data_IF_329483243903
#
_entry.id   IF_329483243903
#
_cell.length_a   1.000
_cell.length_b   1.000
_cell.length_c   1.000
_cell.angle_alpha   90.00
_cell.angle_beta   90.00
_cell.angle_gamma   90.00
#
_symmetry.space_group_name_H-M   'P 1'
#
loop_
_entity.id
_entity.type
_entity.pdbx_description
1 polymer ?
#
# COMPACT_ATOMS: atom_id res chain seq x y z
N UNK A 1 8.53 -24.92 9.36
CA UNK A 1 8.17 -23.41 9.07
C UNK A 1 7.73 -23.15 7.01
N UNK A 2 6.64 -23.30 7.01
CA UNK A 2 6.51 -23.05 5.06
C UNK A 2 6.07 -21.92 5.36
N UNK A 3 6.89 -20.71 4.75
CA UNK A 3 6.68 -19.28 4.09
C UNK A 3 6.28 -19.49 3.03
N UNK A 4 5.27 -18.59 2.92
CA UNK A 4 5.08 -17.65 1.95
C UNK A 4 5.59 -18.59 0.43
N UNK A 5 3.95 -18.30 -0.52
CA UNK A 5 4.17 -18.58 -1.87
C UNK A 5 5.33 -18.00 -2.84
N UNK A 6 5.78 -19.00 -3.71
CA UNK A 6 6.18 -18.29 -4.94
C UNK A 6 6.06 -17.08 -5.38
N UNK A 7 7.01 -15.81 -5.69
CA UNK A 7 6.28 -14.91 -6.56
C UNK A 7 5.18 -15.13 -7.85
N UNK A 8 4.06 -14.72 -8.14
CA UNK A 8 3.14 -14.68 -8.77
C UNK A 8 2.67 -13.19 -9.68
N UNK A 9 2.28 -13.56 -10.84
CA UNK A 9 2.25 -12.63 -11.49
C UNK A 9 0.66 -12.82 -12.09
N UNK A 10 0.03 -11.82 -12.29
CA UNK A 10 -1.65 -11.74 -12.92
C UNK A 10 -1.25 -10.34 -13.68
N UNK A 11 -1.70 -10.92 -15.15
CA UNK A 11 -1.81 -9.73 -16.02
C UNK A 11 -3.43 -10.04 -16.71
N UNK A 12 -4.27 -8.86 -16.80
CA UNK A 12 -5.35 -8.40 -16.90
C UNK A 12 -5.29 -7.25 -18.16
N UNK A 13 -6.39 -7.18 -18.90
CA UNK A 13 -6.82 -6.40 -19.75
C UNK A 13 -8.34 -6.15 -20.01
N UNK A 14 -8.52 -4.98 -20.80
CA UNK A 14 -9.89 -4.10 -20.92
C UNK A 14 -9.78 -3.70 -22.18
N UNK A 15 -11.00 -3.11 -22.42
CA UNK A 15 -10.89 -1.96 -23.22
C UNK A 15 -9.98 -0.91 -23.20
N UNK A 16 -9.90 -0.34 -21.88
CA UNK A 16 -9.21 1.05 -21.76
C UNK A 16 -7.51 0.46 -22.10
N UNK A 17 -7.22 -0.95 -22.12
CA UNK A 17 -5.74 -1.00 -22.16
C UNK A 17 -5.38 -2.56 -20.97
N UNK A 18 -4.06 -2.83 -20.79
CA UNK A 18 -3.67 -3.96 -19.96
C UNK A 18 -2.97 -3.35 -19.36
N UNK A 19 -2.61 -4.11 -18.02
CA UNK A 19 -1.65 -4.25 -17.03
C UNK A 19 -1.03 -5.45 -15.94
N UNK A 20 -0.11 -5.63 -14.68
CA UNK A 20 0.20 -6.89 -14.27
C UNK A 20 0.41 -6.42 -12.98
N UNK A 21 -0.18 -7.11 -11.85
CA UNK A 21 0.64 -7.25 -11.10
C UNK A 21 1.70 -9.06 -10.55
N UNK A 22 2.56 -8.26 -9.70
CA UNK A 22 3.70 -8.98 -9.35
C UNK A 22 3.18 -8.96 -7.40
N UNK A 23 3.07 -10.18 -7.21
CA UNK A 23 2.80 -10.54 -5.77
C UNK A 23 3.54 -11.16 -5.33
N UNK A 24 4.69 -10.70 -4.11
CA UNK A 24 5.29 -11.52 -3.32
C UNK A 24 5.06 -11.94 -1.67
N UNK A 25 4.70 -12.76 -1.87
CA UNK A 25 4.17 -13.23 -0.06
C UNK A 25 5.36 -13.21 0.73
N UNK A 26 5.30 -12.06 1.87
CA UNK A 26 6.43 -12.02 2.40
C UNK A 26 6.38 -12.33 3.69
N UNK A 27 5.51 -12.37 4.31
CA UNK A 27 4.55 -13.12 5.62
C UNK A 27 3.90 -13.48 5.78
N UNK A 28 3.00 -14.14 6.94
CA UNK A 28 1.97 -14.75 7.15
C UNK A 28 1.10 -13.58 7.31
N UNK A 29 -0.18 -13.14 6.30
CA UNK A 29 -0.60 -11.95 6.30
C UNK A 29 -0.22 -10.40 5.78
N UNK A 30 1.11 -10.88 5.06
CA UNK A 30 1.63 -9.75 4.59
C UNK A 30 2.13 -9.90 3.21
N UNK A 31 1.80 -9.20 2.14
CA UNK A 31 2.44 -9.30 1.11
C UNK A 31 2.91 -8.02 0.11
N UNK A 32 3.66 -8.00 -0.27
CA UNK A 32 3.64 -6.92 -1.31
C UNK A 32 3.93 -6.93 -2.79
N UNK A 33 2.96 -5.96 -3.59
CA UNK A 33 2.18 -5.89 -4.96
C UNK A 33 3.15 -5.26 -5.69
N UNK A 34 3.60 -5.51 -6.60
CA UNK A 34 4.32 -4.58 -7.61
C UNK A 34 3.38 -4.22 -8.87
N UNK A 35 2.84 -3.23 -9.36
CA UNK A 35 1.36 -2.88 -9.87
C UNK A 35 2.22 -1.59 -11.14
N UNK A 36 2.13 -2.64 -12.14
CA UNK A 36 2.41 -1.94 -13.50
C UNK A 36 1.31 -1.98 -14.43
N UNK A 37 0.35 -0.28 -14.88
CA UNK A 37 -0.46 -0.64 -15.32
C UNK A 37 -0.59 0.56 -16.38
N UNK A 38 -1.20 0.12 -17.59
CA UNK A 38 -1.44 1.02 -18.73
C UNK A 38 -2.45 0.60 -18.99
N UNK A 39 -3.83 0.99 -18.18
CA UNK A 39 -4.91 1.07 -18.61
C UNK A 39 -5.58 2.07 -17.42
N UNK A 40 -7.10 2.72 -18.15
CA UNK A 40 -7.49 3.65 -17.27
C UNK A 40 -8.21 3.42 -16.26
N UNK A 41 -8.95 2.26 -15.71
CA UNK A 41 -9.51 1.49 -14.92
C UNK A 41 -9.34 -0.12 -15.06
N UNK A 42 -9.47 -0.59 -13.84
CA UNK A 42 -9.57 -2.24 -13.71
C UNK A 42 -10.81 -2.12 -12.41
N UNK A 43 -11.75 -3.65 -12.75
CA UNK A 43 -12.54 -4.07 -11.47
C UNK A 43 -11.80 -4.47 -10.51
N UNK A 44 -12.01 -3.88 -9.38
CA UNK A 44 -11.45 -3.93 -8.07
C UNK A 44 -11.95 -5.41 -7.77
N UNK A 45 -11.00 -5.76 -7.27
CA UNK A 45 -11.27 -7.28 -6.46
C UNK A 45 -12.53 -7.20 -5.10
N UNK A 46 -13.17 -8.13 -4.63
CA UNK A 46 -14.22 -7.34 -3.96
C UNK A 46 -13.23 -7.30 -2.44
N UNK A 47 -14.22 -5.91 -1.44
CA UNK A 47 -13.61 -5.61 -0.46
C UNK A 47 -12.46 -6.73 0.28
N UNK A 48 -11.83 -6.02 0.97
CA UNK A 48 -10.99 -7.34 1.47
C UNK A 48 -11.44 -7.26 2.59
N UNK A 49 -11.37 -7.88 3.80
CA UNK A 49 -11.05 -8.90 5.32
C UNK A 49 -11.08 -7.52 6.20
N UNK A 50 -11.88 -7.07 7.46
CA UNK A 50 -12.47 -5.80 7.56
C UNK A 50 -10.83 -5.65 8.36
N UNK A 51 -10.16 -5.85 8.68
CA UNK A 51 -8.87 -5.57 9.60
C UNK A 51 -7.73 -5.85 8.60
N UNK A 52 -7.57 -4.93 7.30
CA UNK A 52 -6.10 -4.68 6.31
C UNK A 52 -6.05 -3.06 6.37
N UNK A 53 -5.18 -3.60 6.98
CA UNK A 53 -3.96 -2.26 6.17
C UNK A 53 -3.11 -2.28 4.88
N UNK A 54 -3.75 -0.97 4.25
CA UNK A 54 -3.16 -1.03 2.52
C UNK A 54 -2.27 0.22 2.61
N UNK A 55 -1.03 -0.20 2.33
CA UNK A 55 0.45 1.17 2.10
C UNK A 55 0.34 0.63 0.61
N UNK A 56 0.31 1.92 -0.04
CA UNK A 56 0.15 2.21 -1.30
C UNK A 56 1.26 3.58 -1.71
N UNK A 57 2.52 3.38 -2.58
CA UNK A 57 3.55 4.62 -3.12
C UNK A 57 3.26 4.45 -4.44
N UNK A 58 3.10 5.74 -5.38
CA UNK A 58 3.18 5.52 -6.50
C UNK A 58 4.44 6.27 -6.96
N UNK A 59 4.73 5.52 -7.86
CA UNK A 59 6.42 5.90 -8.17
C UNK A 59 6.38 7.00 -9.60
N UNK A 60 5.42 6.37 -10.57
CA UNK A 60 5.19 7.07 -11.69
C UNK A 60 3.56 6.84 -12.22
N UNK A 61 3.40 8.07 -12.28
CA UNK A 61 1.54 8.25 -13.05
C UNK A 61 0.85 8.51 -12.05
N UNK A 62 -0.22 8.32 -11.90
CA UNK A 62 -1.49 9.03 -11.04
C UNK A 62 -2.28 7.90 -10.73
N UNK A 63 -2.70 7.58 -9.25
CA UNK A 63 -3.83 6.24 -8.83
C UNK A 63 -4.87 7.34 -8.40
N UNK A 64 -6.02 7.18 -8.95
CA UNK A 64 -7.15 7.75 -7.70
C UNK A 64 -8.25 6.39 -7.46
N UNK A 65 -8.82 6.97 -6.16
CA UNK A 65 -9.92 6.25 -6.27
C UNK A 65 -10.77 7.43 -5.45
N UNK A 66 -12.31 6.81 -5.29
CA UNK A 66 -13.25 7.38 -4.65
C UNK A 66 -13.77 6.69 -3.18
N UNK A 67 -13.91 7.14 -2.19
CA UNK A 67 -14.99 6.37 -1.56
C UNK A 67 -16.71 7.27 -1.21
N UNK A 68 -17.34 6.66 -1.36
CA UNK A 68 -18.95 6.98 -1.49
C UNK A 68 -18.90 8.46 -2.70
N UNK A 69 -19.80 9.26 -2.37
CA UNK A 69 -20.50 10.22 -3.05
C UNK A 69 -19.28 11.49 -3.58
N UNK A 70 -18.75 12.05 -2.18
CA UNK A 70 -17.77 13.04 -1.86
C UNK A 70 -16.57 13.19 -1.58
N UNK A 71 -15.63 11.45 -1.70
CA UNK A 71 -14.36 11.48 -1.09
C UNK A 71 -13.84 11.14 -2.22
N UNK A 72 -12.46 11.51 -2.41
CA UNK A 72 -11.51 10.75 -3.58
C UNK A 72 -10.08 10.94 -2.72
N UNK A 73 -9.08 10.52 -2.98
CA UNK A 73 -7.75 9.86 -2.88
C UNK A 73 -7.18 10.33 -4.12
N UNK A 74 -6.25 10.77 -4.59
CA UNK A 74 -5.04 10.55 -5.26
C UNK A 74 -3.60 10.63 -4.70
N UNK A 75 -2.93 10.05 -5.65
CA UNK A 75 -1.41 9.82 -5.08
C UNK A 75 -0.56 9.85 -6.51
N UNK A 76 0.10 10.78 -6.44
CA UNK A 76 1.13 11.09 -7.81
C UNK A 76 2.45 10.53 -7.57
N UNK A 77 3.58 10.60 -8.26
CA UNK A 77 4.34 10.15 -8.11
C UNK A 77 5.91 10.71 -7.19
N UNK A 78 5.91 9.92 -6.04
CA UNK A 78 6.79 10.17 -4.68
C UNK A 78 5.76 10.04 -3.48
N UNK A 79 4.29 9.82 -4.03
CA UNK A 79 3.20 10.23 -2.53
C UNK A 79 3.66 8.54 -2.24
N UNK A 80 3.00 8.29 -1.19
CA UNK A 80 2.26 7.09 -0.30
C UNK A 80 1.33 7.47 0.14
N UNK A 81 0.14 6.28 0.72
CA UNK A 81 -0.78 6.79 1.11
C UNK A 81 -1.24 5.40 2.14
N UNK A 82 -1.34 5.33 2.94
CA UNK A 82 -1.75 4.47 4.55
C UNK A 82 -3.09 4.47 4.68
N UNK A 83 -3.75 3.38 4.61
CA UNK A 83 -5.37 3.21 4.67
C UNK A 83 -5.97 1.52 5.46
N UNK A 84 -7.06 2.02 6.03
CA UNK A 84 -7.58 1.33 6.46
C UNK A 84 -8.12 0.42 5.59
N UNK A 85 -8.16 -0.52 4.91
CA UNK A 85 -8.96 -1.06 3.72
C UNK A 85 -10.46 -1.48 3.82
N UNK A 86 -10.82 -0.98 5.23
CA UNK A 86 -12.46 -1.39 5.68
C UNK A 86 -12.98 -0.63 4.78
N UNK A 87 -12.84 0.49 3.72
CA UNK A 87 -13.86 1.66 2.86
C UNK A 87 -13.52 0.85 1.95
N UNK A 88 -14.86 0.49 1.91
CA UNK A 88 -15.45 -0.20 0.24
C UNK A 88 -15.21 1.19 -0.73
N UNK A 89 -14.14 1.40 -1.58
CA UNK A 89 -13.94 2.19 -2.69
C UNK A 89 -14.90 1.86 -3.79
N UNK A 90 -15.71 3.11 -4.18
CA UNK A 90 -16.80 3.30 -5.21
C UNK A 90 -16.11 3.31 -6.85
N UNK A 91 -14.64 3.79 -6.56
CA UNK A 91 -14.19 3.75 -7.82
C UNK A 91 -12.67 3.68 -8.05
N UNK A 92 -11.76 3.39 -9.18
CA UNK A 92 -10.52 3.36 -8.54
C UNK A 92 -10.11 3.20 -10.38
N UNK A 93 -8.93 4.30 -10.67
CA UNK A 93 -8.64 4.24 -11.52
C UNK A 93 -6.90 4.94 -11.88
N UNK A 94 -6.34 4.70 -12.91
CA UNK A 94 -5.26 5.52 -13.86
C UNK A 94 -5.42 6.54 -14.82
N UNK A 95 -5.74 7.72 -14.26
CA UNK A 95 -6.22 8.84 -15.19
C UNK A 95 -5.33 9.32 -16.61
N UNK A 96 -3.92 9.11 -15.90
CA UNK A 96 -2.74 8.74 -17.45
C UNK A 96 -2.62 7.81 -18.00
N UNK A 97 -3.47 6.64 -17.86
CA UNK A 97 -3.54 5.40 -18.45
C UNK A 97 -1.81 5.18 -18.14
N UNK A 98 -1.14 5.28 -17.20
CA UNK A 98 -0.06 4.70 -16.57
C UNK A 98 0.08 5.12 -15.13
N UNK A 99 0.46 3.96 -14.43
CA UNK A 99 0.95 3.92 -13.24
C UNK A 99 1.86 2.62 -13.01
N UNK A 100 3.36 2.81 -12.42
CA UNK A 100 4.02 1.68 -11.65
C UNK A 100 3.75 2.59 -10.25
N UNK A 101 4.01 1.44 -9.44
CA UNK A 101 3.40 1.81 -8.23
C UNK A 101 4.05 0.46 -6.86
N UNK A 102 3.84 0.29 -5.60
CA UNK A 102 4.01 -0.65 -4.73
C UNK A 102 2.89 -0.68 -3.77
N UNK A 103 2.00 -1.71 -3.66
CA UNK A 103 1.36 -2.03 -2.90
C UNK A 103 1.68 -3.01 -1.73
N UNK A 104 1.48 -2.23 -0.35
CA UNK A 104 2.01 -3.59 0.56
C UNK A 104 0.38 -3.90 1.26
N UNK A 105 0.30 -4.85 1.48
CA UNK A 105 -0.78 -5.37 1.85
C UNK A 105 -0.89 -6.42 3.73
N UNK A 106 -1.40 -5.94 4.52
CA UNK A 106 -1.12 -6.36 5.98
C UNK A 106 -2.64 -7.21 6.14
N UNK A 107 -2.90 -7.96 6.07
CA UNK A 107 -3.94 -8.57 6.95
C UNK A 107 -3.77 -8.76 8.61
N UNK A 108 -4.44 -8.28 9.29
CA UNK A 108 -4.13 -8.32 10.30
C UNK A 108 -4.82 -9.57 10.96
N UNK A 109 -5.55 -10.15 10.79
CA UNK A 109 -6.19 -11.50 11.27
C UNK A 109 -5.09 -12.64 10.84
N UNK A 110 -4.42 -12.38 9.79
CA UNK A 110 -4.01 -13.98 9.24
C UNK A 110 -2.43 -13.12 10.02
N UNK A 111 -2.23 -12.58 10.71
CA UNK A 111 -0.69 -12.62 10.90
C UNK A 111 -0.52 -13.15 12.34
N UNK A 112 0.14 -14.00 12.53
CA UNK A 112 0.08 -15.01 13.76
C UNK A 112 0.94 -14.77 14.83
N UNK A 113 0.51 -15.02 16.19
CA UNK A 113 1.19 -14.33 16.81
C UNK A 113 2.60 -14.63 17.57
N UNK A 114 3.06 -15.25 16.77
CA UNK A 114 4.67 -15.79 16.17
C UNK A 114 5.51 -14.29 15.53
N UNK A 115 4.09 -14.40 14.35
CA UNK A 115 5.34 -12.68 13.84
C UNK A 115 4.87 -11.66 14.58
N UNK A 116 3.81 -11.34 14.84
CA UNK A 116 3.74 -10.30 15.71
C UNK A 116 4.99 -10.14 16.84
N UNK A 117 5.38 -10.90 17.94
CA UNK A 117 6.56 -11.14 18.02
C UNK A 117 7.62 -10.92 18.14
N UNK A 118 7.71 -11.23 16.44
CA UNK A 118 9.09 -11.37 15.91
C UNK A 118 9.25 -9.60 15.39
N UNK A 119 8.19 -9.30 14.86
CA UNK A 119 7.91 -7.72 14.52
C UNK A 119 7.93 -6.69 15.58
N UNK A 120 7.53 -7.23 17.30
CA UNK A 120 8.12 -6.60 17.93
C UNK A 120 9.43 -6.31 18.52
N UNK A 121 10.24 -7.65 18.39
CA UNK A 121 11.68 -7.09 18.46
C UNK A 121 12.60 -5.98 17.75
N UNK A 122 11.73 -5.51 16.39
CA UNK A 122 12.22 -4.72 15.72
C UNK A 122 11.29 -3.13 15.99
N UNK A 123 10.67 -3.16 16.95
CA UNK A 123 9.75 -2.08 17.98
C UNK A 123 8.90 -1.39 16.52
N UNK A 124 8.20 -2.58 15.74
CA UNK A 124 7.08 -2.63 14.88
C UNK A 124 5.74 -2.77 16.01
N UNK A 125 4.85 -1.87 15.79
CA UNK A 125 3.68 -1.40 16.76
C UNK A 125 2.40 -1.90 15.58
N UNK A 126 1.97 -2.76 15.04
CA UNK A 126 0.91 -2.44 13.95
C UNK A 126 -0.52 -1.98 14.74
N UNK A 127 -0.68 -1.77 15.90
CA UNK A 127 -1.49 -1.05 16.52
C UNK A 127 -1.56 0.21 16.48
N UNK A 128 -0.26 0.41 16.73
CA UNK A 128 0.05 1.87 16.62
C UNK A 128 0.04 2.24 15.22
N UNK A 129 0.64 2.16 14.49
CA UNK A 129 -0.39 2.47 12.80
C UNK A 129 -1.39 2.49 12.71
N UNK A 130 -2.01 1.34 13.06
CA UNK A 130 -3.68 1.71 12.91
C UNK A 130 -4.37 2.57 13.25
N UNK A 131 -4.23 3.07 14.78
CA UNK A 131 -4.41 4.17 15.50
C UNK A 131 -4.06 5.36 15.66
N UNK A 132 -2.66 5.56 15.15
CA UNK A 132 -2.51 7.09 14.69
C UNK A 132 -2.26 7.73 13.57
N UNK A 133 -2.06 6.04 12.13
CA UNK A 133 -2.02 7.11 10.89
C UNK A 133 -3.45 6.40 10.03
N UNK A 134 -4.20 5.35 10.38
CA UNK A 134 -5.53 4.76 10.16
C UNK A 134 -7.09 5.48 10.73
N UNK A 135 -6.64 6.65 11.72
CA UNK A 135 -7.70 7.03 12.24
C UNK A 135 -8.98 7.53 11.86
N UNK A 136 -10.03 7.34 12.30
CA UNK A 136 -11.69 7.49 11.24
C UNK A 136 -11.86 7.36 10.32
N UNK A 137 -11.40 5.95 9.49
CA UNK A 137 -11.73 5.36 8.25
C UNK A 137 -11.12 6.19 7.25
N UNK A 138 -9.74 7.19 7.57
CA UNK A 138 -9.11 8.20 6.94
C UNK A 138 -8.02 7.33 6.14
N UNK A 139 -8.08 7.67 4.91
CA UNK A 139 -6.67 7.56 4.35
C UNK A 139 -5.36 8.71 4.58
N UNK A 140 -4.34 7.88 5.36
CA UNK A 140 -3.35 9.00 5.51
C UNK A 140 -2.42 9.26 4.39
N UNK A 141 -2.62 10.27 3.55
CA UNK A 141 -1.46 10.64 2.27
C UNK A 141 -0.16 11.21 3.01
N UNK A 142 1.25 10.79 2.64
CA UNK A 142 2.19 11.67 2.51
C UNK A 142 2.85 11.91 1.42
N UNK A 143 2.89 13.44 0.97
CA UNK A 143 3.46 14.15 -0.05
C UNK A 143 4.76 14.10 0.33
N UNK A 144 5.85 13.26 -1.06
CA UNK A 144 7.29 13.17 -0.71
C UNK A 144 7.99 13.03 0.02
N UNK A 145 7.78 12.27 0.74
CA UNK A 145 7.86 12.06 2.63
C UNK A 145 9.77 11.00 2.24
N UNK A 146 10.84 12.33 2.88
CA UNK A 146 11.95 11.78 2.45
C UNK A 146 12.39 10.54 3.76
N UNK A 147 11.65 10.47 4.43
CA UNK A 147 12.20 9.37 5.83
C UNK A 147 12.01 7.90 4.84
N UNK A 148 11.09 7.70 3.99
CA UNK A 148 10.72 6.60 3.62
C UNK A 148 10.90 6.42 2.25
N UNK A 149 11.31 7.36 1.89
CA UNK A 149 12.09 7.63 -0.12
C UNK A 149 12.58 6.87 -0.20
N UNK A 150 13.98 6.31 0.46
CA UNK A 150 14.85 5.06 0.54
C UNK A 150 14.46 4.24 0.28
N UNK A 151 13.64 3.53 1.13
CA UNK A 151 12.80 2.40 1.31
C UNK A 151 12.40 2.11 -0.18
N UNK A 152 11.84 2.65 -0.19
CA UNK A 152 10.69 2.50 -1.71
C UNK A 152 11.72 2.47 -2.98
N UNK A 153 12.47 3.19 -3.18
CA UNK A 153 13.59 2.98 -3.92
C UNK A 153 14.58 1.76 -4.15
N UNK A 154 14.90 1.26 -2.90
CA UNK A 154 15.84 -0.31 -2.86
C UNK A 154 14.41 -1.13 -2.87
N UNK A 155 13.03 -0.76 -2.66
CA UNK A 155 11.92 -2.19 -2.88
C UNK A 155 11.71 -1.93 -4.27
N UNK A 156 12.29 -1.15 -4.98
CA UNK A 156 11.97 -1.13 -7.01
C UNK A 156 13.26 -1.88 -7.21
N UNK A 157 14.15 -2.00 -6.70
CA UNK A 157 15.98 -2.27 -7.30
C UNK A 157 15.50 -3.80 -7.66
N UNK A 158 14.90 -4.42 -6.72
CA UNK A 158 14.95 -6.10 -6.88
C UNK A 158 13.79 -6.28 -7.30
N UNK A 159 12.38 -5.53 -8.46
CA UNK A 159 11.63 -5.89 -8.69
C UNK A 159 11.59 -6.95 -9.86
N UNK A 160 12.75 -7.13 -10.43
CA UNK A 160 13.01 -8.43 -11.70
C UNK A 160 13.26 -9.80 -11.08
N UNK A 161 13.95 -9.69 -10.11
CA UNK A 161 14.34 -10.83 -9.52
C UNK A 161 14.33 -10.61 -7.97
N UNK A 162 12.96 -11.07 -7.60
CA UNK A 162 12.88 -10.72 -5.61
C UNK A 162 13.29 -11.36 -5.20
N UNK A 163 14.03 -10.57 -4.54
CA UNK A 163 15.00 -11.58 -3.48
C UNK A 163 13.74 -11.60 -1.72
N UNK A 164 12.98 -12.24 -1.50
CA UNK A 164 12.34 -12.42 -0.82
C UNK A 164 12.55 -12.02 0.75
N UNK A 165 14.19 -12.45 1.22
CA UNK A 165 14.73 -12.03 2.68
C UNK A 165 14.52 -10.53 2.33
N UNK A 166 15.44 -9.42 1.08
CA UNK A 166 15.24 -8.29 1.17
C UNK A 166 14.49 -8.00 1.40
N UNK A 167 13.32 -8.04 0.82
CA UNK A 167 12.04 -7.71 0.35
C UNK A 167 11.37 -7.53 1.76
N UNK A 168 11.27 -8.58 3.07
CA UNK A 168 10.77 -8.94 3.99
C UNK A 168 11.84 -7.74 5.04
N UNK A 169 12.89 -7.59 4.47
CA UNK A 169 14.07 -6.82 5.56
C UNK A 169 13.06 -4.78 5.50
N UNK A 170 13.29 -4.84 4.12
CA UNK A 170 12.59 -3.75 3.96
C UNK A 170 11.30 -3.35 4.04
N UNK A 171 10.48 -4.47 4.16
CA UNK A 171 8.83 -3.69 4.38
C UNK A 171 8.90 -3.73 6.33
N UNK A 172 9.94 -4.48 6.77
CA UNK A 172 10.15 -4.86 8.66
C UNK A 172 10.21 -3.05 8.43
N UNK A 173 11.66 -3.01 8.01
CA UNK A 173 12.11 -1.08 8.53
C UNK A 173 10.74 0.07 7.60
N UNK A 174 10.34 -0.53 6.85
CA UNK A 174 9.09 0.75 6.25
C UNK A 174 8.08 0.47 7.80
N UNK A 175 7.74 -0.62 8.08
CA UNK A 175 6.70 -0.93 9.51
C UNK A 175 7.56 -0.16 10.38
N UNK A 176 8.23 -0.31 10.65
CA UNK A 176 9.43 0.44 12.18
C UNK A 176 9.25 1.81 11.82
N UNK A 177 9.48 2.45 10.88
CA UNK A 177 9.62 3.83 10.76
C UNK A 177 7.91 4.31 10.67
N UNK A 178 6.91 3.56 10.25
CA UNK A 178 5.61 3.89 10.44
C UNK A 178 4.78 3.80 12.01
N UNK A 179 5.35 3.32 12.67
CA UNK A 179 5.04 2.83 13.99
C UNK A 179 5.51 3.62 14.71
N UNK A 180 6.32 4.84 14.63
CA UNK A 180 7.41 5.18 15.14
C UNK A 180 6.46 6.91 14.51
N UNK A 181 6.08 7.30 13.94
CA UNK A 181 5.38 8.81 13.15
C UNK A 181 4.78 8.94 14.18
N UNK A 182 4.92 9.77 14.99
CA UNK A 182 3.80 9.97 16.27
C UNK A 182 3.53 11.56 16.35
N UNK A 183 3.82 12.54 15.03
CA UNK A 183 3.58 13.62 14.71
C UNK A 183 2.77 13.60 13.49
N UNK A 184 1.22 14.18 13.67
CA UNK A 184 0.89 14.56 12.39
C UNK A 184 1.14 15.99 11.30
N UNK A 185 2.24 16.74 12.48
CA UNK A 185 2.89 17.25 11.85
C UNK A 185 3.87 16.86 10.65
N UNK A 186 4.67 15.73 10.58
CA UNK A 186 5.21 15.41 9.57
C UNK A 186 4.73 14.77 8.21
N UNK A 187 2.97 14.72 8.73
CA UNK A 187 1.69 14.15 8.38
C UNK A 187 1.05 14.73 7.61
N UNK A 188 1.15 15.66 6.27
CA UNK A 188 0.79 16.79 5.53
C UNK A 188 -1.10 15.48 5.77
N UNK A 189 -1.95 15.73 6.23
CA UNK A 189 -3.30 15.15 5.97
C UNK A 189 -3.89 16.20 4.79
N UNK A 190 -3.83 15.72 3.47
CA UNK A 190 -4.49 16.33 2.77
C UNK A 190 -6.04 15.80 2.96
N UNK A 191 -6.36 16.86 3.54
CA UNK A 191 -8.46 16.85 3.39
C UNK A 191 -8.55 16.29 1.89
N UNK A 192 -9.48 15.38 1.86
CA UNK A 192 -10.20 14.98 0.65
C UNK A 192 -11.00 16.15 0.15
N UNK A 193 -10.61 16.34 -1.28
CA UNK A 193 -11.11 17.13 -2.14
C UNK A 193 -12.70 17.46 -2.40
N UNK A 194 -13.62 17.83 -1.75
CA UNK A 194 -15.23 17.62 -1.70
C UNK A 194 -15.38 17.91 -3.45
N UNK A 195 -15.75 17.32 -4.16
CA UNK A 195 -16.16 17.79 -5.90
C UNK A 195 -16.92 18.89 -6.02
N UNK A 196 -16.82 19.99 -5.16
CA UNK A 196 -17.77 21.18 -5.11
C UNK A 196 -17.29 22.13 -4.90
N UNK A 197 -15.33 22.26 -4.96
CA UNK A 197 -14.69 23.37 -5.30
C UNK A 197 -14.26 23.44 -6.33
#
# INVERSE_FOLDING_TARGET
MKYAGMPRTIVFSNETGSGSMTICPLFSGVELYYNDMHLASFAEAPAPARNVIEINHCRVGRYECSFGENSCCYLAAGDFAVCAAARKKSSSGFPLRHYHGITILLDLDAITQEMRSQMEWYDVDLNAIRQYICTENRCCILRSAPVVAHIFSELYTVHDVPDTGYLRLKVLELLHVLSHLKNRDDVQQTDYFNQHQ
#
